data_IF_512064229126
#
_entry.id   IF_512064229126
#
_cell.length_a   1.000
_cell.length_b   1.000
_cell.length_c   1.000
_cell.angle_alpha   90.00
_cell.angle_beta   90.00
_cell.angle_gamma   90.00
#
_symmetry.space_group_name_H-M   'P 1'
#
loop_
_entity.id
_entity.type
_entity.pdbx_description
1 polymer ?
#
# COMPACT_ATOMS: atom_id res chain seq x y z
N UNK A 1 4.40 -21.32 19.03
CA UNK A 1 3.01 -20.81 18.36
C UNK A 1 3.64 -19.00 18.16
N UNK A 2 3.33 -18.75 16.92
CA UNK A 2 4.11 -17.65 16.48
C UNK A 2 2.22 -17.02 16.28
N UNK A 3 2.41 -15.53 17.43
CA UNK A 3 1.44 -14.40 17.26
C UNK A 3 1.42 -13.93 16.36
N UNK A 4 0.09 -14.10 15.78
CA UNK A 4 -0.35 -13.09 14.93
C UNK A 4 -0.57 -11.76 14.61
N UNK A 5 0.18 -11.52 14.23
CA UNK A 5 0.05 -9.66 13.59
C UNK A 5 -1.27 -9.25 14.01
N UNK A 6 -1.05 -7.76 14.64
CA UNK A 6 -2.87 -7.35 14.38
C UNK A 6 -2.11 -6.03 14.78
N UNK A 7 -2.16 -5.06 13.27
CA UNK A 7 -1.81 -3.77 13.45
C UNK A 7 -2.25 -2.79 14.05
N UNK A 8 -1.80 -1.99 15.00
CA UNK A 8 -2.55 -1.19 16.40
C UNK A 8 -3.41 -0.31 15.53
N UNK A 9 -4.20 0.12 16.30
CA UNK A 9 -5.44 0.70 16.13
C UNK A 9 -5.29 1.69 15.03
N UNK A 10 -4.41 2.74 15.77
CA UNK A 10 -3.92 3.92 14.94
C UNK A 10 -3.62 4.03 13.53
N UNK A 11 -2.95 2.42 12.98
CA UNK A 11 -2.22 2.38 11.89
C UNK A 11 -3.04 2.55 10.68
N UNK A 12 -4.45 1.66 11.29
CA UNK A 12 -5.97 1.39 10.46
C UNK A 12 -6.41 2.73 10.20
N UNK A 13 -6.30 3.49 11.61
CA UNK A 13 -6.87 4.73 11.04
C UNK A 13 -6.18 6.23 10.32
N UNK A 14 -4.87 6.21 10.59
CA UNK A 14 -3.99 6.72 9.20
C UNK A 14 -4.04 5.78 8.23
N UNK A 15 -4.14 5.05 7.75
CA UNK A 15 -4.49 4.09 6.14
C UNK A 15 -5.66 4.76 5.48
N UNK A 16 -6.88 4.24 6.81
CA UNK A 16 -8.12 5.28 6.26
C UNK A 16 -7.86 6.95 6.00
N UNK A 17 -7.63 7.72 6.79
CA UNK A 17 -7.52 9.20 6.19
C UNK A 17 -6.24 9.67 5.46
N UNK A 18 -5.17 8.95 5.64
CA UNK A 18 -4.15 9.40 4.47
C UNK A 18 -4.23 8.71 3.26
N UNK A 19 -5.10 7.65 3.00
CA UNK A 19 -5.38 7.17 1.66
C UNK A 19 -5.68 8.00 0.54
N UNK A 20 -7.07 8.61 0.79
CA UNK A 20 -7.89 9.35 -0.02
C UNK A 20 -7.05 10.28 -0.50
N UNK A 21 -6.45 11.25 0.95
CA UNK A 21 -5.63 12.65 0.31
C UNK A 21 -4.09 12.30 -0.89
N UNK A 22 -3.82 10.97 -0.70
CA UNK A 22 -2.50 10.35 -1.43
C UNK A 22 -3.26 10.04 -2.91
N UNK A 23 -4.22 9.04 -2.66
CA UNK A 23 -4.70 9.24 -4.02
C UNK A 23 -5.11 10.28 -4.87
N UNK A 24 -5.50 11.09 -3.89
CA UNK A 24 -5.77 12.55 -5.12
C UNK A 24 -4.94 12.84 -5.47
N UNK A 25 -3.70 13.30 -4.94
CA UNK A 25 -2.33 14.01 -4.99
C UNK A 25 -1.78 13.01 -6.18
N UNK A 26 -1.92 11.57 -6.60
CA UNK A 26 -1.43 10.60 -7.61
C UNK A 26 -2.18 10.92 -8.76
N UNK A 27 -3.28 11.34 -8.55
CA UNK A 27 -4.27 11.15 -9.95
C UNK A 27 -3.73 13.26 -10.45
N UNK A 28 -3.51 13.99 -9.57
CA UNK A 28 -3.34 14.94 -9.78
C UNK A 28 -2.09 15.56 -10.41
N UNK A 29 -1.03 14.25 -10.26
CA UNK A 29 0.54 14.72 -9.92
C UNK A 29 1.04 13.67 -11.47
N UNK A 30 0.20 12.78 -12.08
CA UNK A 30 0.41 11.66 -12.56
C UNK A 30 -0.90 11.26 -13.75
N UNK A 31 -0.96 10.73 -14.48
CA UNK A 31 -1.85 10.42 -15.93
C UNK A 31 -1.71 8.39 -15.19
N UNK A 32 -2.44 8.60 -14.45
CA UNK A 32 -2.81 7.06 -14.14
C UNK A 32 -3.46 6.22 -14.42
N UNK A 33 -3.27 5.27 -15.38
CA UNK A 33 -4.35 4.05 -15.77
C UNK A 33 -3.92 2.70 -15.12
N UNK A 34 -4.80 2.04 -14.83
CA UNK A 34 -5.36 1.31 -14.24
C UNK A 34 -5.90 -0.31 -14.91
N UNK A 35 -5.23 -1.31 -14.86
CA UNK A 35 -5.73 -2.48 -15.41
C UNK A 35 -5.75 -3.66 -14.81
N UNK A 36 -6.57 -5.31 -14.65
CA UNK A 36 -6.43 -6.28 -14.47
C UNK A 36 -7.16 -5.93 -13.33
N UNK A 37 -8.12 -5.67 -12.42
CA UNK A 37 -7.96 -4.75 -11.32
C UNK A 37 -8.84 -5.84 -10.44
N UNK A 38 -10.35 -6.49 -11.52
CA UNK A 38 -10.79 -7.90 -12.07
C UNK A 38 -10.18 -8.65 -11.23
N UNK A 39 -8.89 -8.92 -11.77
CA UNK A 39 -8.39 -10.13 -11.13
C UNK A 39 -7.96 -10.54 -9.95
N UNK A 40 -8.02 -9.19 -8.66
CA UNK A 40 -7.62 -9.02 -7.61
C UNK A 40 -8.41 -9.83 -6.87
N UNK A 41 -7.95 -11.07 -5.83
CA UNK A 41 -8.64 -11.58 -5.05
C UNK A 41 -9.32 -10.82 -4.40
N UNK A 42 -10.77 -10.66 -3.59
CA UNK A 42 -11.20 -9.99 -2.77
C UNK A 42 -11.59 -10.77 -1.55
N UNK A 43 -11.27 -10.36 -0.19
CA UNK A 43 -11.75 -11.23 1.03
C UNK A 43 -10.72 -12.49 1.09
N UNK A 44 -9.69 -12.72 0.70
CA UNK A 44 -8.95 -14.02 0.58
C UNK A 44 -7.60 -13.12 0.98
N UNK A 45 -6.76 -13.86 1.32
CA UNK A 45 -5.54 -13.86 1.72
C UNK A 45 -4.35 -13.84 0.70
N UNK A 46 -3.64 -13.21 -0.08
CA UNK A 46 -2.67 -12.92 -1.16
C UNK A 46 -1.70 -12.56 -1.26
N UNK A 47 -0.50 -12.78 -1.94
CA UNK A 47 1.08 -11.82 -1.71
C UNK A 47 0.89 -10.82 -2.75
N UNK A 48 0.73 -9.44 -2.86
CA UNK A 48 1.11 -8.75 -4.20
C UNK A 48 2.46 -8.82 -4.50
N UNK A 49 3.18 -9.06 -5.22
CA UNK A 49 4.49 -8.91 -5.83
C UNK A 49 4.48 -7.94 -7.45
N UNK A 50 5.28 -6.74 -6.95
CA UNK A 50 5.61 -6.00 -8.01
C UNK A 50 6.99 -5.52 -8.18
N UNK A 51 6.99 -5.18 -9.70
CA UNK A 51 8.69 -4.35 -10.10
C UNK A 51 9.19 -3.20 -9.05
N UNK A 52 9.93 -3.39 -8.33
CA UNK A 52 10.27 -2.09 -7.39
C UNK A 52 11.22 -1.30 -8.15
N UNK A 53 11.12 0.12 -9.00
CA UNK A 53 11.94 1.07 -10.03
C UNK A 53 11.56 2.10 -9.51
N UNK A 54 10.73 2.47 -8.34
CA UNK A 54 10.58 3.87 -7.97
C UNK A 54 10.40 4.06 -6.66
N UNK A 55 10.63 5.22 -5.71
CA UNK A 55 10.40 5.11 -4.45
C UNK A 55 8.84 5.66 -4.37
N UNK A 56 8.61 5.81 -5.26
CA UNK A 56 6.65 5.79 -5.88
C UNK A 56 6.21 4.89 -5.61
N UNK A 57 6.36 3.54 -6.12
CA UNK A 57 5.74 2.62 -5.70
C UNK A 57 5.08 1.72 -5.06
N UNK A 58 5.26 2.07 -3.82
CA UNK A 58 4.81 2.01 -2.52
C UNK A 58 3.85 2.67 -2.61
N UNK A 59 3.50 3.75 -2.51
CA UNK A 59 2.76 4.97 -2.30
C UNK A 59 1.62 4.68 -3.58
N UNK A 60 2.08 4.53 -4.62
CA UNK A 60 0.93 4.12 -6.05
C UNK A 60 0.36 2.90 -5.45
N UNK A 61 0.85 1.60 -4.98
CA UNK A 61 0.40 0.20 -4.68
C UNK A 61 -0.57 0.64 -3.73
N UNK A 62 -0.19 1.17 -2.64
CA UNK A 62 -1.01 1.31 -1.57
C UNK A 62 -2.18 2.04 -1.43
N UNK A 63 -2.10 3.15 -2.84
CA UNK A 63 -3.24 4.58 -2.86
C UNK A 63 -4.13 3.42 -3.57
N UNK A 64 -3.63 2.96 -4.77
CA UNK A 64 -5.05 2.26 -5.68
C UNK A 64 -5.44 0.96 -5.36
N UNK A 65 -4.81 0.18 -4.87
CA UNK A 65 -4.86 -1.48 -4.68
C UNK A 65 -6.16 -1.48 -3.86
N UNK A 66 -6.87 -2.71 -4.31
CA UNK A 66 -8.59 -2.27 -3.69
C UNK A 66 -9.24 -2.77 -2.33
N UNK A 67 -7.88 -3.14 -1.97
CA UNK A 67 -8.27 -3.49 -0.38
C UNK A 67 -6.73 -3.25 0.10
N UNK A 68 -6.67 -2.98 1.73
CA UNK A 68 -5.88 -2.51 2.39
C UNK A 68 -5.05 -3.84 2.65
N UNK A 69 -3.38 -3.54 1.74
CA UNK A 69 -2.29 -4.02 2.00
C UNK A 69 -1.60 -3.55 3.47
N UNK A 70 -0.71 -5.34 3.71
CA UNK A 70 0.31 -4.92 5.00
C UNK A 70 1.63 -4.71 3.66
N UNK A 71 2.42 -4.08 4.63
CA UNK A 71 3.76 -3.98 3.33
C UNK A 71 4.89 -4.38 4.26
N UNK A 72 6.24 -5.05 3.48
CA UNK A 72 7.22 -5.77 4.16
C UNK A 72 8.21 -4.97 3.42
N UNK A 73 9.14 -4.13 4.19
CA UNK A 73 10.23 -3.18 3.74
C UNK A 73 11.06 -3.96 4.68
N UNK A 74 12.20 -3.40 3.99
CA UNK A 74 13.72 -3.96 4.96
C UNK A 74 14.07 -3.02 6.36
N UNK A 75 14.06 -3.30 7.55
CA UNK A 75 14.44 -2.39 8.47
C UNK A 75 15.14 -1.11 8.41
N UNK A 76 16.02 -1.06 7.52
CA UNK A 76 17.42 -0.38 7.30
C UNK A 76 16.54 0.95 6.15
N UNK A 77 15.25 0.67 5.78
CA UNK A 77 14.59 1.49 5.66
C UNK A 77 13.70 2.37 6.28
N UNK A 78 13.93 2.36 7.79
CA UNK A 78 12.87 2.97 8.65
C UNK A 78 14.02 3.87 9.18
N UNK A 79 15.28 3.49 9.17
CA UNK A 79 16.08 4.07 10.18
C UNK A 79 17.05 5.47 9.17
N UNK A 80 16.57 5.40 7.90
CA UNK A 80 16.95 6.40 6.78
C UNK A 80 16.14 7.75 7.40
N UNK A 81 17.13 8.85 7.51
CA UNK A 81 16.34 10.40 7.51
C UNK A 81 16.02 10.65 6.34
N UNK A 82 14.49 10.70 5.81
CA UNK A 82 14.33 11.37 4.42
C UNK A 82 15.14 12.46 4.34
#
# INVERSE_FOLDING_TARGET
MTRAYRPPWYSRLARFTLRPPFRWLMRAAFRIRLYGFEHIPKQRPYVVIYNHVSILDPPLVLSFWPETLETVAAVEVFQRPG
#
